data_IF_228520300461
#
_entry.id   IF_228520300461
#
_cell.length_a   1.000
_cell.length_b   1.000
_cell.length_c   1.000
_cell.angle_alpha   90.00
_cell.angle_beta   90.00
_cell.angle_gamma   90.00
#
_symmetry.space_group_name_H-M   'P 1'
#
loop_
_entity.id
_entity.type
_entity.pdbx_description
1 polymer ?
#
# COMPACT_ATOMS: atom_id res chain seq x y z
N UNK A 1 -16.41 -6.47 -13.86
CA UNK A 1 -15.63 -7.31 -14.57
C UNK A 1 -15.65 -8.92 -14.44
N UNK A 2 -16.76 -9.27 -14.64
CA UNK A 2 -16.62 -10.45 -14.98
C UNK A 2 -16.33 -10.56 -17.01
N UNK A 3 -16.83 -9.79 -17.45
CA UNK A 3 -15.64 -10.03 -19.24
C UNK A 3 -14.31 -9.84 -19.18
N UNK A 4 -14.12 -8.80 -17.90
CA UNK A 4 -12.51 -9.29 -17.71
C UNK A 4 -11.74 -10.65 -18.30
N UNK A 5 -11.20 -10.30 -18.55
CA UNK A 5 -9.73 -11.95 -18.64
C UNK A 5 -10.46 -12.80 -17.28
N UNK A 6 -10.53 -14.34 -18.05
CA UNK A 6 -10.50 -14.76 -16.85
C UNK A 6 -9.52 -16.33 -17.60
N UNK A 7 -8.95 -16.83 -16.24
CA UNK A 7 -8.40 -18.05 -16.62
C UNK A 7 -8.94 -19.21 -16.40
N UNK A 8 -8.91 -20.29 -16.74
CA UNK A 8 -9.64 -21.38 -17.06
C UNK A 8 -10.77 -21.88 -15.92
N UNK A 9 -10.12 -21.52 -14.54
CA UNK A 9 -11.44 -21.45 -13.39
C UNK A 9 -12.15 -20.76 -13.43
N UNK A 10 -12.12 -19.58 -14.73
CA UNK A 10 -13.08 -18.43 -14.22
C UNK A 10 -12.82 -17.22 -13.57
N UNK A 11 -11.63 -17.45 -12.97
CA UNK A 11 -10.93 -15.87 -12.04
C UNK A 11 -9.96 -15.49 -12.89
N UNK A 12 -9.99 -13.77 -12.22
CA UNK A 12 -9.40 -13.06 -12.77
C UNK A 12 -7.94 -13.41 -13.33
N UNK A 13 -7.40 -12.50 -14.17
CA UNK A 13 -6.04 -13.15 -14.04
C UNK A 13 -5.36 -12.10 -13.14
N UNK A 14 -3.87 -12.68 -12.91
CA UNK A 14 -3.50 -11.65 -11.59
C UNK A 14 -3.13 -10.49 -12.04
N UNK A 15 -3.09 -9.92 -13.26
CA UNK A 15 -3.49 -8.76 -13.31
C UNK A 15 -4.40 -7.72 -13.34
N UNK A 16 -5.27 -8.20 -13.58
CA UNK A 16 -6.95 -8.05 -13.52
C UNK A 16 -7.09 -7.96 -12.18
N UNK A 17 -6.78 -9.05 -11.39
CA UNK A 17 -6.99 -8.80 -9.89
C UNK A 17 -5.93 -7.62 -9.16
N UNK A 18 -4.60 -7.71 -9.17
CA UNK A 18 -3.94 -6.23 -8.81
C UNK A 18 -4.28 -4.65 -9.44
N UNK A 19 -4.66 -4.68 -10.43
CA UNK A 19 -5.59 -3.49 -10.99
C UNK A 19 -7.39 -3.60 -9.69
N UNK A 20 -7.96 -4.43 -9.60
CA UNK A 20 -8.68 -4.43 -8.60
C UNK A 20 -8.33 -4.17 -7.68
N UNK A 21 -7.02 -4.70 -7.17
CA UNK A 21 -6.69 -4.14 -5.53
C UNK A 21 -6.31 -2.90 -5.53
N UNK A 22 -5.61 -2.23 -6.59
CA UNK A 22 -5.02 -1.00 -6.53
C UNK A 22 -6.27 -0.53 -6.63
N UNK A 23 -7.14 -0.13 -7.31
CA UNK A 23 -8.35 0.53 -7.16
C UNK A 23 -9.05 0.73 -5.82
N UNK A 24 -9.35 -0.69 -4.94
CA UNK A 24 -9.86 -0.43 -3.71
C UNK A 24 -9.27 -0.20 -2.98
N UNK A 25 -7.64 -0.10 -2.69
CA UNK A 25 -6.84 0.55 -1.76
C UNK A 25 -6.78 2.06 -2.25
N UNK A 26 -6.69 2.74 -2.88
CA UNK A 26 -6.65 3.93 -3.43
C UNK A 26 -7.94 4.39 -2.90
N UNK A 27 -9.60 4.25 -3.25
CA UNK A 27 -10.66 4.12 -2.96
C UNK A 27 -10.84 4.05 -1.46
N UNK A 28 -10.46 3.46 -0.65
CA UNK A 28 -9.77 3.53 0.71
C UNK A 28 -9.73 4.17 1.54
N UNK A 29 -8.12 4.89 1.07
CA UNK A 29 -7.49 5.56 1.40
C UNK A 29 -8.24 7.06 1.35
N UNK A 30 -8.84 7.33 -0.23
CA UNK A 30 -9.61 8.31 -0.41
C UNK A 30 -10.77 8.91 0.57
N UNK A 31 -11.48 7.51 1.29
CA UNK A 31 -12.78 7.57 1.71
C UNK A 31 -12.59 8.26 3.20
N UNK A 32 -11.21 7.82 3.58
CA UNK A 32 -10.68 7.92 5.04
C UNK A 32 -9.78 8.72 4.92
N UNK A 33 -10.18 10.17 4.10
CA UNK A 33 -9.58 11.26 3.83
C UNK A 33 -7.63 11.35 4.06
N UNK A 34 -7.17 10.06 3.66
CA UNK A 34 -5.94 10.12 3.56
C UNK A 34 -5.04 11.36 2.87
N UNK A 35 -3.82 11.90 3.64
CA UNK A 35 -3.82 13.06 2.42
C UNK A 35 -2.68 12.90 1.58
N UNK A 36 -2.39 13.42 1.28
CA UNK A 36 -1.40 13.25 -0.16
C UNK A 36 -1.59 11.65 -0.34
N UNK A 37 -1.95 10.44 -0.69
CA UNK A 37 -2.08 9.29 -1.51
C UNK A 37 -1.55 9.68 -2.69
N UNK A 38 -0.56 8.88 -3.67
CA UNK A 38 0.39 8.94 -4.24
C UNK A 38 0.50 6.97 -4.35
N UNK A 39 0.29 6.66 -5.97
CA UNK A 39 0.81 5.54 -6.34
C UNK A 39 1.88 5.80 -7.44
N UNK A 40 3.00 4.90 -7.22
CA UNK A 40 3.81 5.06 -7.84
C UNK A 40 3.68 3.37 -8.94
N UNK A 41 3.75 2.83 -10.01
CA UNK A 41 4.10 2.13 -10.55
C UNK A 41 5.50 1.65 -10.59
N UNK A 42 5.57 -0.03 -10.29
CA UNK A 42 7.06 -0.47 -9.76
C UNK A 42 7.18 -1.22 -10.96
N UNK A 43 6.30 -1.55 -11.65
CA UNK A 43 6.09 -2.63 -12.83
C UNK A 43 7.32 -2.29 -14.10
N UNK A 44 8.24 -2.90 -14.20
CA UNK A 44 9.59 -2.61 -14.86
C UNK A 44 11.14 -2.13 -14.56
N UNK A 45 10.27 -1.60 -12.98
CA UNK A 45 11.15 -1.04 -12.21
C UNK A 45 12.00 -1.97 -11.44
N UNK A 46 11.15 -2.75 -10.87
CA UNK A 46 11.73 -3.46 -9.38
C UNK A 46 10.33 -5.06 -9.46
N UNK A 47 11.24 -6.04 -8.96
CA UNK A 47 10.52 -7.20 -9.36
C UNK A 47 9.66 -8.02 -7.84
N UNK A 48 9.68 -6.88 -6.87
CA UNK A 48 9.22 -6.80 -5.62
C UNK A 48 7.87 -6.18 -5.42
N UNK A 49 7.27 -5.48 -6.16
CA UNK A 49 5.76 -5.02 -6.04
C UNK A 49 5.25 -4.67 -7.57
N UNK A 50 4.09 -5.02 -7.76
CA UNK A 50 4.03 -3.99 -9.21
C UNK A 50 3.53 -2.95 -9.00
N UNK A 51 3.48 -2.02 -7.87
CA UNK A 51 2.56 -0.86 -6.97
C UNK A 51 2.97 -0.56 -5.57
N UNK A 52 3.62 0.87 -5.40
CA UNK A 52 3.71 1.18 -4.39
C UNK A 52 2.95 2.27 -4.31
N UNK A 53 2.11 2.22 -2.78
CA UNK A 53 0.86 3.59 -2.59
C UNK A 53 1.90 4.11 -1.10
N UNK A 54 1.93 5.58 -1.38
CA UNK A 54 2.13 6.29 -0.25
C UNK A 54 1.12 7.09 0.31
N UNK A 55 0.91 7.33 1.24
CA UNK A 55 -0.33 7.92 1.99
C UNK A 55 0.01 8.38 3.44
N UNK A 56 -0.62 9.71 4.12
CA UNK A 56 -0.29 10.20 5.13
C UNK A 56 -1.56 10.03 6.13
N UNK A 57 -1.63 9.77 7.39
CA UNK A 57 -2.65 10.23 8.10
C UNK A 57 -2.19 11.22 9.01
N UNK A 58 -2.95 12.32 9.63
CA UNK A 58 -3.14 13.58 10.14
C UNK A 58 -2.76 13.34 12.01
N UNK A 59 -2.95 11.79 12.27
CA UNK A 59 -2.86 11.36 13.75
C UNK A 59 -2.04 9.82 13.68
N UNK A 60 -1.89 9.20 14.33
CA UNK A 60 -1.21 7.84 14.83
C UNK A 60 -2.68 7.35 14.57
N UNK A 61 -3.89 7.30 15.21
CA UNK A 61 -4.75 6.90 15.35
C UNK A 61 -5.36 6.84 13.76
N UNK A 62 -5.82 7.79 12.84
CA UNK A 62 -5.78 7.83 11.79
C UNK A 62 -5.22 6.77 10.60
N UNK A 63 -3.91 6.49 11.06
CA UNK A 63 -3.02 5.89 10.18
C UNK A 63 -3.52 4.44 10.79
N UNK A 64 -3.66 4.49 11.87
CA UNK A 64 -3.95 2.67 12.21
C UNK A 64 -5.21 2.47 11.51
N UNK A 65 -6.28 3.19 11.55
CA UNK A 65 -7.77 3.68 11.31
C UNK A 65 -7.65 2.74 9.30
N UNK A 66 -6.99 3.22 8.91
CA UNK A 66 -6.43 3.32 7.37
C UNK A 66 -6.38 2.28 7.37
N UNK A 67 -5.43 1.91 7.86
CA UNK A 67 -4.44 0.43 7.74
C UNK A 67 -5.43 -0.71 8.24
N UNK A 68 -5.80 -1.01 9.26
CA UNK A 68 -6.87 -1.82 9.65
C UNK A 68 -8.29 -1.91 8.66
N UNK A 69 -8.67 -1.11 7.87
CA UNK A 69 -9.82 -1.00 7.45
C UNK A 69 -9.40 -0.98 5.84
N UNK A 70 -8.24 -1.18 5.24
CA UNK A 70 -7.64 -1.61 4.18
C UNK A 70 -7.40 -3.18 4.18
N UNK A 71 -6.77 -3.73 5.53
CA UNK A 71 -6.41 -4.89 5.80
C UNK A 71 -8.16 -5.74 5.46
N UNK A 72 -9.07 -5.17 6.16
CA UNK A 72 -10.35 -5.73 6.54
C UNK A 72 -10.63 -6.01 5.05
N UNK A 73 -10.63 -4.62 4.40
CA UNK A 73 -11.60 -4.61 3.09
C UNK A 73 -11.06 -5.80 1.87
N UNK A 74 -9.69 -6.36 2.28
CA UNK A 74 -8.88 -6.87 1.13
C UNK A 74 -9.33 -8.41 1.90
N UNK A 75 -10.11 -8.59 2.88
CA UNK A 75 -10.53 -9.97 3.46
C UNK A 75 -11.52 -10.14 2.58
N UNK A 76 -12.18 -8.81 2.94
CA UNK A 76 -13.88 -9.37 2.78
C UNK A 76 -14.09 -9.66 1.12
N UNK A 77 -13.12 -8.45 0.16
CA UNK A 77 -13.41 -8.70 -1.46
C UNK A 77 -12.22 -9.46 -1.87
N UNK A 78 -11.12 -9.94 -1.10
CA UNK A 78 -10.52 -10.72 -2.11
C UNK A 78 -10.14 -12.04 -1.60
N UNK A 79 -10.39 -11.75 -0.07
CA UNK A 79 -10.53 -13.11 0.63
C UNK A 79 -8.65 -13.61 0.86
N UNK A 80 -8.50 -12.67 1.12
CA UNK A 80 -6.33 -12.45 1.17
C UNK A 80 -6.29 -11.93 2.46
N UNK A 81 -5.35 -12.42 3.17
CA UNK A 81 -5.11 -12.22 4.57
C UNK A 81 -3.16 -10.95 4.07
N UNK A 82 -3.19 -9.95 4.56
CA UNK A 82 -2.12 -9.05 4.61
C UNK A 82 -1.32 -8.89 5.39
N UNK A 83 -0.34 -9.01 5.75
CA UNK A 83 0.77 -8.76 6.40
C UNK A 83 0.59 -7.13 6.85
N UNK A 84 0.46 -6.94 8.52
CA UNK A 84 0.92 -5.49 8.49
C UNK A 84 2.24 -5.22 8.99
N UNK A 85 2.99 -4.09 9.41
CA UNK A 85 4.27 -3.90 10.28
C UNK A 85 3.69 -2.61 11.07
N UNK A 86 4.23 -2.38 11.57
CA UNK A 86 4.41 -1.01 12.03
C UNK A 86 3.19 -0.21 13.32
N UNK A 87 2.17 -1.41 13.96
CA UNK A 87 1.54 -1.45 14.76
C UNK A 87 1.88 -1.37 15.96
N UNK A 88 1.45 -1.15 17.14
CA UNK A 88 0.41 0.03 17.30
C UNK A 88 0.79 1.27 17.01
N UNK A 89 2.25 1.20 16.92
CA UNK A 89 2.80 2.96 17.06
C UNK A 89 2.03 3.59 16.33
N UNK A 90 2.13 3.07 14.55
CA UNK A 90 1.39 3.73 14.15
C UNK A 90 2.31 5.14 13.27
N UNK A 91 3.37 5.15 13.22
CA UNK A 91 4.31 6.24 12.72
C UNK A 91 4.47 5.88 11.36
N UNK A 92 4.57 4.84 11.08
CA UNK A 92 4.89 4.94 9.77
C UNK A 92 4.56 2.93 9.70
N UNK A 93 3.73 2.60 8.84
CA UNK A 93 2.64 1.47 8.53
C UNK A 93 3.04 0.98 7.21
N UNK A 94 3.51 -0.34 7.20
CA UNK A 94 3.52 -0.85 6.15
C UNK A 94 2.54 -2.08 5.63
N UNK A 95 1.64 -1.99 4.64
CA UNK A 95 0.67 -3.32 4.52
C UNK A 95 1.05 -3.81 3.22
N UNK A 96 1.56 -5.30 3.26
CA UNK A 96 2.16 -6.13 2.23
C UNK A 96 0.99 -7.10 1.66
N UNK A 97 0.71 -6.27 0.23
CA UNK A 97 -0.54 -7.04 0.26
C UNK A 97 -0.01 -8.26 -1.34
N UNK A 98 1.16 -8.53 -1.02
CA UNK A 98 1.85 -9.36 -2.20
C UNK A 98 2.38 -8.34 -3.37
N UNK A 99 1.42 -8.13 -4.71
CA UNK A 99 1.65 -7.44 -5.37
C UNK A 99 1.94 -5.31 -5.65
N UNK A 100 0.78 -5.56 -4.09
CA UNK A 100 1.02 -3.78 -4.04
C UNK A 100 1.48 -3.47 -2.43
N UNK A 101 2.42 -2.36 -2.31
CA UNK A 101 2.99 -2.28 -0.89
C UNK A 101 2.70 -0.81 -0.33
N UNK A 102 1.89 -1.15 0.15
CA UNK A 102 1.53 0.31 0.95
C UNK A 102 2.24 1.02 2.30
N UNK A 103 2.46 2.20 1.83
CA UNK A 103 2.78 2.77 3.60
C UNK A 103 2.36 4.18 3.66
N UNK A 104 1.79 4.04 4.93
CA UNK A 104 1.34 5.16 5.77
C UNK A 104 2.11 5.75 7.30
N UNK A 105 1.89 7.05 6.59
CA UNK A 105 3.04 7.65 7.40
C UNK A 105 1.99 8.67 8.13
N UNK A 106 2.34 9.30 9.59
CA UNK A 106 2.26 10.44 9.72
C UNK A 106 3.34 11.74 8.43
N UNK A 107 2.54 12.71 8.67
CA UNK A 107 3.38 13.60 7.46
C UNK A 107 4.89 13.63 7.51
N UNK A 108 5.11 13.82 9.40
CA UNK A 108 6.46 14.04 9.52
C UNK A 108 7.59 13.16 9.05
N UNK A 109 7.01 11.95 9.53
CA UNK A 109 7.47 10.59 9.02
C UNK A 109 8.14 10.46 7.80
N UNK A 110 6.84 10.92 6.64
CA UNK A 110 6.89 10.73 5.54
C UNK A 110 7.87 11.64 4.56
N UNK A 111 7.92 12.52 5.36
CA UNK A 111 8.82 13.81 4.84
C UNK A 111 10.42 13.38 4.88
N UNK A 112 10.49 12.92 5.92
CA UNK A 112 11.75 12.29 6.86
C UNK A 112 12.23 11.54 5.95
N UNK A 113 11.44 10.55 5.21
CA UNK A 113 12.12 9.41 4.34
C UNK A 113 12.00 9.46 3.31
N UNK A 114 10.61 10.36 2.42
CA UNK A 114 10.87 10.41 1.35
C UNK A 114 10.54 9.46 0.52
N UNK A 115 10.13 8.45 0.73
CA UNK A 115 10.11 6.96 -0.28
C UNK A 115 9.59 7.06 -1.38
N UNK A 116 8.35 8.40 -1.50
CA UNK A 116 7.77 8.19 -3.16
C UNK A 116 8.73 8.73 -3.93
N UNK A 117 9.71 9.60 -3.43
CA UNK A 117 10.72 10.44 -4.19
C UNK A 117 11.78 9.46 -5.16
N UNK A 118 12.28 8.50 -3.88
CA UNK A 118 13.18 7.45 -4.25
C UNK A 118 13.09 6.61 -5.14
N UNK A 119 11.46 6.41 -5.46
CA UNK A 119 11.30 4.95 -5.99
C UNK A 119 10.47 5.74 -7.42
N UNK A 120 10.21 7.30 -7.23
CA UNK A 120 9.95 8.03 -8.46
C UNK A 120 11.18 7.85 -9.48
N UNK A 121 12.30 8.56 -8.95
CA UNK A 121 13.61 8.67 -9.66
C UNK A 121 14.44 7.27 -10.13
N UNK A 122 13.44 6.18 -9.85
CA UNK A 122 13.70 4.51 -10.10
C UNK A 122 14.82 4.42 -9.19
N UNK A 123 15.10 5.06 -8.04
CA UNK A 123 15.93 4.04 -7.16
C UNK A 123 16.01 2.59 -6.62
N UNK A 124 17.03 1.91 -6.95
CA UNK A 124 16.19 0.37 -6.28
C UNK A 124 16.30 0.25 -4.43
N UNK A 125 16.67 1.00 -3.82
CA UNK A 125 16.76 1.49 -2.59
C UNK A 125 15.51 0.51 -2.07
N UNK A 126 16.08 -0.79 -1.22
CA UNK A 126 14.81 -1.29 -0.88
C UNK A 126 13.66 -0.72 -0.09
N UNK A 127 12.49 -0.92 -0.42
CA UNK A 127 11.92 -0.46 0.22
C UNK A 127 11.75 -1.76 1.40
N UNK A 128 12.40 -1.40 2.92
CA UNK A 128 13.06 -2.44 3.19
C UNK A 128 11.39 -2.32 4.83
N UNK A 129 11.15 -3.32 5.66
CA UNK A 129 10.37 -3.04 6.48
C UNK A 129 10.58 -1.83 7.58
N UNK A 130 9.57 -1.19 7.75
CA UNK A 130 9.81 -0.17 8.37
C UNK A 130 10.80 -0.34 9.54
N UNK A 131 12.07 0.38 9.47
CA UNK A 131 12.04 0.54 10.90
C UNK A 131 11.73 1.79 11.80
N UNK A 132 12.11 1.86 12.92
CA UNK A 132 11.54 2.28 13.83
C UNK A 132 12.01 4.11 13.91
N UNK A 133 11.40 5.31 13.44
CA UNK A 133 11.64 6.27 13.29
C UNK A 133 12.49 6.76 14.28
N UNK A 134 12.60 6.40 15.75
CA UNK A 134 13.87 6.63 16.37
C UNK A 134 14.67 6.32 16.73
N UNK A 135 14.89 5.32 15.76
CA UNK A 135 16.44 4.74 15.93
C UNK A 135 17.19 5.54 15.38
N UNK A 136 17.36 6.80 15.16
CA UNK A 136 18.20 7.91 14.59
C UNK A 136 18.40 8.45 15.50
#
# INVERSE_FOLDING_TARGET
ARDRYFDEDGDLTKTDRVDELHAMIMKSLDDDQAVEAVSIPLAGKTSIADYMVVASGRSTRQVASMATKIADRIKQEFGRNVRIQGLPAADWVLIDCGDIIVHIFRPEVRAFYNLERMWGEGSPAAVAAPASPTAH
#
